data_IF_693635290244
#
_entry.id   IF_693635290244
#
_cell.length_a   1.000
_cell.length_b   1.000
_cell.length_c   1.000
_cell.angle_alpha   90.00
_cell.angle_beta   90.00
_cell.angle_gamma   90.00
#
_symmetry.space_group_name_H-M   'P 1'
#
loop_
_entity.id
_entity.type
_entity.pdbx_description
1 polymer ?
#
# COMPACT_ATOMS: atom_id res chain seq x y z
N UNK A 1 -45.02 7.16 2.77
CA UNK A 1 -44.45 6.96 3.21
C UNK A 1 -43.99 5.61 3.93
N UNK A 2 -44.53 4.79 3.86
CA UNK A 2 -43.84 3.39 4.57
C UNK A 2 -43.01 2.62 3.22
N UNK A 3 -43.06 3.31 2.04
CA UNK A 3 -42.27 2.84 0.97
C UNK A 3 -40.62 3.04 1.04
N UNK A 4 -40.56 4.46 1.72
CA UNK A 4 -39.42 5.32 1.89
C UNK A 4 -38.44 4.55 3.40
N UNK A 5 -39.36 4.43 3.63
CA UNK A 5 -38.75 3.40 5.44
C UNK A 5 -38.37 1.69 4.91
N UNK A 6 -39.09 1.13 4.09
CA UNK A 6 -38.62 0.16 3.48
C UNK A 6 -37.60 0.06 3.02
N UNK A 7 -37.19 0.90 1.62
CA UNK A 7 -36.12 1.46 1.22
C UNK A 7 -34.95 2.02 2.09
N UNK A 8 -34.72 2.74 3.05
CA UNK A 8 -33.97 3.13 4.15
C UNK A 8 -33.96 1.68 4.35
N UNK A 9 -34.30 0.59 5.12
CA UNK A 9 -34.46 -0.51 5.73
C UNK A 9 -33.40 -1.49 4.68
N UNK A 10 -33.99 -1.84 3.60
CA UNK A 10 -33.36 -2.28 2.77
C UNK A 10 -31.88 -1.81 2.44
N UNK A 11 -31.32 -0.71 2.29
CA UNK A 11 -30.16 0.31 1.93
C UNK A 11 -29.30 -0.02 3.20
N UNK A 12 -29.80 -0.05 4.37
CA UNK A 12 -28.57 -0.29 5.71
C UNK A 12 -28.22 -1.76 5.72
N UNK A 13 -29.47 -2.86 5.40
CA UNK A 13 -29.08 -4.66 5.60
C UNK A 13 -27.84 -4.37 3.96
N UNK A 14 -28.18 -3.60 3.00
CA UNK A 14 -27.38 -4.03 1.94
C UNK A 14 -25.97 -3.20 2.06
N UNK A 15 -25.59 -2.15 2.72
CA UNK A 15 -25.14 -1.50 3.38
C UNK A 15 -23.69 -2.50 4.30
N UNK A 16 -24.64 -3.01 5.38
CA UNK A 16 -23.91 -4.30 6.17
C UNK A 16 -23.38 -5.43 6.07
N UNK A 17 -24.11 -6.04 4.87
CA UNK A 17 -23.79 -6.76 3.97
C UNK A 17 -22.41 -6.33 3.23
N UNK A 18 -22.28 -5.29 2.63
CA UNK A 18 -21.53 -5.05 1.81
C UNK A 18 -20.17 -4.76 2.69
N UNK A 19 -20.26 -4.10 3.84
CA UNK A 19 -19.36 -3.58 4.74
C UNK A 19 -18.78 -5.27 5.51
N UNK A 20 -19.33 -6.40 5.29
CA UNK A 20 -19.05 -7.71 5.89
C UNK A 20 -18.05 -8.13 4.82
N UNK A 21 -18.69 -7.96 3.38
CA UNK A 21 -17.93 -8.79 2.38
C UNK A 21 -16.65 -8.01 2.59
N UNK A 22 -16.52 -6.43 2.10
CA UNK A 22 -15.21 -5.60 2.51
C UNK A 22 -14.23 -6.07 3.27
N UNK A 23 -14.69 -6.32 4.34
CA UNK A 23 -13.78 -6.97 5.66
C UNK A 23 -13.34 -8.80 4.61
N UNK A 24 -13.83 -9.13 4.62
CA UNK A 24 -13.91 -10.56 4.31
C UNK A 24 -13.00 -10.49 2.85
N UNK A 25 -12.88 -9.68 2.20
CA UNK A 25 -11.76 -9.26 0.85
C UNK A 25 -10.59 -8.57 1.16
N UNK A 26 -10.66 -7.94 2.66
CA UNK A 26 -9.40 -7.16 3.39
C UNK A 26 -8.67 -8.25 4.08
N UNK A 27 -9.35 -9.31 4.26
CA UNK A 27 -8.64 -10.60 5.56
C UNK A 27 -8.24 -11.56 3.80
N UNK A 28 -8.88 -11.47 3.04
CA UNK A 28 -8.59 -12.50 1.93
C UNK A 28 -6.99 -11.88 1.45
N UNK A 29 -7.08 -10.22 1.34
CA UNK A 29 -5.91 -9.86 0.95
C UNK A 29 -4.45 -10.16 1.82
N UNK A 30 -5.45 -10.12 2.98
CA UNK A 30 -3.81 -10.18 3.99
C UNK A 30 -3.09 -11.48 4.02
N UNK A 31 -4.06 -12.55 4.09
CA UNK A 31 -3.82 -13.39 4.23
C UNK A 31 -3.07 -13.83 2.67
N UNK A 32 -3.41 -13.66 1.55
CA UNK A 32 -2.34 -13.79 0.08
C UNK A 32 -1.03 -13.17 0.16
N UNK A 33 -0.84 -12.05 1.37
CA UNK A 33 0.29 -11.32 1.41
C UNK A 33 1.13 -12.12 2.09
N UNK A 34 0.95 -12.36 3.05
CA UNK A 34 1.28 -13.83 4.31
C UNK A 34 1.48 -15.14 3.51
N UNK A 35 1.49 -15.33 2.27
CA UNK A 35 1.46 -16.48 1.83
C UNK A 35 0.62 -17.98 1.87
N UNK A 36 -0.79 -17.55 2.47
CA UNK A 36 -1.84 -18.32 2.85
C UNK A 36 -2.76 -18.21 1.77
N UNK A 37 -1.99 -18.74 0.97
CA UNK A 37 -3.21 -18.84 -0.54
C UNK A 37 -4.29 -19.51 -0.36
N UNK A 38 -4.37 -20.66 0.59
CA UNK A 38 -5.68 -21.93 0.64
C UNK A 38 -6.86 -20.44 1.60
N UNK A 39 -6.42 -19.95 2.40
CA UNK A 39 -7.21 -19.45 3.53
C UNK A 39 -7.77 -17.96 2.57
N UNK A 40 -6.85 -17.27 2.21
CA UNK A 40 -6.84 -16.50 1.07
C UNK A 40 -8.50 -16.84 0.13
N UNK A 41 -8.08 -18.15 -0.56
CA UNK A 41 -9.17 -18.11 -1.46
C UNK A 41 -10.76 -18.53 -0.47
N UNK A 42 -10.59 -18.87 0.61
CA UNK A 42 -11.88 -19.27 1.39
C UNK A 42 -12.35 -18.03 1.66
N UNK A 43 -11.66 -16.95 2.51
CA UNK A 43 -12.34 -15.76 2.31
C UNK A 43 -13.08 -15.03 1.32
N UNK A 44 -12.01 -15.16 -0.06
CA UNK A 44 -12.86 -14.40 -1.20
C UNK A 44 -14.20 -15.44 -2.05
N UNK A 45 -13.87 -16.51 -1.81
CA UNK A 45 -15.10 -17.30 -1.48
C UNK A 45 -16.53 -17.16 -1.05
N UNK A 46 -15.51 -16.89 -0.15
CA UNK A 46 -17.00 -16.56 1.11
C UNK A 46 -17.12 -14.74 0.80
N UNK A 47 -16.96 -13.80 0.68
CA UNK A 47 -17.07 -12.19 -0.14
C UNK A 47 -17.97 -12.69 -1.12
N UNK A 48 -17.68 -13.53 -1.97
CA UNK A 48 -18.47 -14.05 -2.95
C UNK A 48 -19.89 -14.31 -3.02
N UNK A 49 -19.93 -14.65 -1.93
CA UNK A 49 -21.53 -15.25 -1.50
C UNK A 49 -21.97 -14.54 -1.01
N UNK A 50 -21.69 -12.99 -0.42
CA UNK A 50 -22.49 -12.11 0.13
C UNK A 50 -22.58 -11.42 -1.30
N UNK A 51 -21.58 -11.15 -2.34
CA UNK A 51 -21.28 -9.92 -3.07
C UNK A 51 -21.70 -10.69 -4.79
N UNK A 52 -23.02 -10.33 -5.43
CA UNK A 52 -23.24 -10.78 -6.85
C UNK A 52 -21.88 -10.32 -7.86
N UNK A 53 -21.34 -11.22 -8.48
CA UNK A 53 -20.39 -11.72 -9.36
C UNK A 53 -20.10 -10.41 -10.21
N UNK A 54 -21.47 -10.11 -10.90
CA UNK A 54 -21.73 -9.37 -12.30
C UNK A 54 -21.25 -7.30 -11.38
N UNK A 55 -20.81 -7.40 -10.28
CA UNK A 55 -20.83 -6.04 -9.57
C UNK A 55 -19.08 -5.51 -10.24
N UNK A 56 -18.52 -4.52 -10.19
CA UNK A 56 -17.51 -4.03 -10.01
C UNK A 56 -16.31 -4.86 -9.20
N UNK A 57 -17.31 -4.41 -7.74
CA UNK A 57 -16.15 -4.89 -6.86
C UNK A 57 -16.36 -6.99 -6.65
N UNK A 58 -17.26 -7.37 -7.14
CA UNK A 58 -17.41 -8.45 -7.37
C UNK A 58 -16.39 -9.06 -8.41
N UNK A 59 -15.97 -8.48 -9.67
CA UNK A 59 -15.30 -8.30 -10.36
C UNK A 59 -13.46 -8.59 -10.02
N UNK A 60 -13.27 -7.50 -9.02
CA UNK A 60 -12.05 -7.14 -8.39
C UNK A 60 -12.00 -8.49 -7.37
N UNK A 61 -12.95 -8.81 -6.59
CA UNK A 61 -12.30 -10.06 -6.06
C UNK A 61 -12.59 -11.42 -6.68
N UNK A 62 -13.11 -11.30 -7.62
CA UNK A 62 -13.05 -12.40 -8.71
C UNK A 62 -11.32 -12.44 -9.54
N UNK A 63 -10.86 -11.45 -9.66
CA UNK A 63 -9.50 -11.15 -9.73
C UNK A 63 -8.92 -11.74 -9.21
N UNK A 64 -9.18 -11.19 -7.39
CA UNK A 64 -8.07 -11.43 -6.61
C UNK A 64 -8.01 -13.21 -5.94
N UNK A 65 -9.26 -13.35 -6.69
CA UNK A 65 -9.70 -15.27 -6.40
C UNK A 65 -8.33 -15.55 -7.22
N UNK A 66 -8.86 -15.59 -8.79
CA UNK A 66 -7.84 -15.89 -9.68
C UNK A 66 -6.58 -15.83 -9.24
N UNK A 67 -6.00 -15.13 -8.56
CA UNK A 67 -4.47 -14.66 -8.63
C UNK A 67 -3.92 -15.73 -7.27
N UNK A 68 -4.90 -15.90 -6.38
CA UNK A 68 -4.90 -16.74 -5.02
C UNK A 68 -5.20 -18.20 -5.62
N UNK A 69 -5.53 -18.35 -7.11
CA UNK A 69 -5.61 -19.65 -7.43
C UNK A 69 -3.98 -20.38 -8.08
N UNK A 70 -3.96 -19.34 -9.06
CA UNK A 70 -2.72 -19.27 -9.62
C UNK A 70 -1.19 -19.75 -8.07
N UNK A 71 -1.38 -18.92 -7.39
CA UNK A 71 -0.34 -18.65 -6.00
C UNK A 71 -0.67 -20.34 -5.63
N UNK A 72 -1.76 -20.62 -5.30
CA UNK A 72 -2.08 -22.33 -4.81
C UNK A 72 -1.67 -23.30 -5.60
N UNK A 73 -1.02 -23.47 -6.71
CA UNK A 73 -1.15 -24.12 -8.08
C UNK A 73 -2.23 -24.60 -8.99
N UNK A 74 -3.44 -23.76 -8.29
CA UNK A 74 -4.94 -24.40 -9.27
C UNK A 74 -4.36 -23.29 -10.47
N UNK A 75 -3.48 -23.39 -11.50
CA UNK A 75 -3.66 -22.76 -12.60
C UNK A 75 -4.70 -22.92 -13.67
N UNK A 76 -5.08 -24.24 -13.90
CA UNK A 76 -6.07 -24.29 -14.72
C UNK A 76 -6.95 -24.00 -14.44
N UNK A 77 -7.72 -23.72 -12.65
CA UNK A 77 -8.66 -23.08 -12.65
C UNK A 77 -8.66 -21.28 -12.61
N UNK A 78 -7.64 -20.68 -12.30
CA UNK A 78 -7.02 -19.18 -12.31
C UNK A 78 -7.55 -18.88 -13.97
N UNK A 79 -7.24 -19.61 -15.21
CA UNK A 79 -6.98 -19.09 -16.59
C UNK A 79 -8.47 -19.62 -17.14
N UNK A 80 -9.49 -20.43 -16.11
CA UNK A 80 -10.90 -20.76 -16.57
C UNK A 80 -10.99 -19.60 -16.19
N UNK A 81 -11.35 -19.32 -14.87
CA UNK A 81 -11.83 -18.00 -14.24
C UNK A 81 -11.94 -16.99 -15.02
N UNK A 82 -9.94 -16.40 -15.56
CA UNK A 82 -9.94 -15.45 -16.54
C UNK A 82 -10.64 -15.33 -17.30
N UNK A 83 -10.88 -16.70 -18.33
CA UNK A 83 -11.62 -16.95 -19.55
C UNK A 83 -13.41 -16.30 -19.52
N UNK A 84 -13.51 -16.44 -18.17
CA UNK A 84 -15.54 -16.86 -17.61
C UNK A 84 -15.39 -15.28 -17.17
N UNK A 85 -14.53 -14.19 -16.69
CA UNK A 85 -14.15 -12.90 -16.28
C UNK A 85 -14.56 -11.97 -17.76
N UNK A 86 -13.68 -12.57 -18.85
CA UNK A 86 -13.57 -11.84 -19.89
C UNK A 86 -15.26 -11.97 -20.67
N UNK A 87 -15.87 -13.09 -20.63
CA UNK A 87 -16.62 -13.24 -21.47
C UNK A 87 -18.37 -12.94 -20.92
N UNK A 88 -18.60 -13.05 -19.59
CA UNK A 88 -19.62 -12.70 -18.93
C UNK A 88 -19.89 -11.31 -18.03
N UNK A 89 -18.22 -10.76 -17.85
CA UNK A 89 -18.68 -9.42 -16.85
C UNK A 89 -18.95 -8.50 -17.21
N UNK A 90 -19.85 -7.43 -17.00
CA UNK A 90 -20.33 -6.03 -17.36
C UNK A 90 -19.58 -5.32 -17.42
N UNK A 91 -18.57 -4.81 -16.77
CA UNK A 91 -17.70 -4.11 -16.78
C UNK A 91 -16.44 -4.47 -17.54
N UNK A 92 -16.29 -3.33 -18.46
CA UNK A 92 -15.00 -3.70 -19.81
C UNK A 92 -13.44 -3.63 -19.27
N UNK A 93 -13.51 -2.84 -17.66
CA UNK A 93 -12.33 -2.69 -17.20
C UNK A 93 -12.27 -4.39 -16.51
N UNK A 94 -13.21 -4.79 -15.57
CA UNK A 94 -12.54 -6.06 -15.23
C UNK A 94 -12.01 -6.96 -16.62
N UNK A 95 -13.22 -6.87 -17.83
CA UNK A 95 -12.71 -8.52 -18.53
C UNK A 95 -11.56 -8.06 -19.29
N UNK A 96 -10.96 -6.14 -19.36
CA UNK A 96 -9.55 -6.13 -20.20
C UNK A 96 -8.45 -6.57 -19.31
N UNK A 97 -8.71 -6.49 -17.72
CA UNK A 97 -8.11 -7.08 -16.58
C UNK A 97 -7.77 -8.72 -16.85
N UNK A 98 -8.72 -9.21 -16.87
CA UNK A 98 -8.72 -10.42 -16.47
C UNK A 98 -7.68 -11.45 -18.12
N UNK A 99 -7.89 -10.53 -19.62
CA UNK A 99 -7.67 -10.75 -20.92
C UNK A 99 -5.78 -10.74 -20.54
N UNK A 100 -6.01 -9.53 -20.13
CA UNK A 100 -4.02 -9.03 -20.18
C UNK A 100 -3.54 -10.01 -19.01
N UNK A 101 -3.96 -10.54 -18.21
CA UNK A 101 -3.84 -11.53 -16.86
C UNK A 101 -3.55 -12.64 -17.55
N UNK A 102 -4.57 -13.13 -17.91
CA UNK A 102 -4.40 -14.69 -19.02
C UNK A 102 -3.72 -14.37 -19.93
N UNK A 103 -3.43 -13.42 -20.96
CA UNK A 103 -2.40 -13.39 -21.47
C UNK A 103 -0.58 -13.70 -21.33
N UNK A 104 -0.49 -13.01 -19.97
CA UNK A 104 0.61 -13.03 -19.34
C UNK A 104 0.86 -14.61 -19.06
N UNK A 105 0.10 -15.38 -18.30
CA UNK A 105 0.04 -16.30 -18.09
C UNK A 105 -0.21 -17.65 -18.47
N UNK A 106 -0.74 -17.21 -19.88
CA UNK A 106 -0.81 -18.17 -21.00
C UNK A 106 0.61 -18.03 -22.14
N UNK A 107 1.45 -16.57 -21.58
CA UNK A 107 2.35 -16.65 -22.39
C UNK A 107 3.85 -18.10 -22.73
N UNK A 108 4.47 -18.20 -23.65
CA UNK A 108 5.16 -19.43 -23.95
C UNK A 108 6.59 -18.92 -22.85
N UNK A 109 7.11 -20.01 -21.84
CA UNK A 109 7.97 -19.65 -20.92
C UNK A 109 9.20 -19.66 -22.16
N UNK A 110 10.43 -18.70 -21.81
CA UNK A 110 11.52 -18.84 -22.66
C UNK A 110 12.10 -19.51 -22.42
N UNK A 111 13.06 -19.93 -23.29
CA UNK A 111 14.15 -20.89 -22.56
C UNK A 111 15.37 -21.06 -23.00
N UNK A 112 15.64 -20.00 -22.06
CA UNK A 112 17.31 -19.75 -22.14
C UNK A 112 18.56 -20.61 -22.11
N UNK A 113 19.21 -20.67 -23.53
CA UNK A 113 20.60 -21.70 -23.51
C UNK A 113 21.72 -21.63 -22.28
N UNK A 114 22.13 -22.40 -22.26
CA UNK A 114 23.49 -22.33 -21.08
C UNK A 114 24.30 -21.41 -21.87
N UNK A 115 24.51 -21.30 -23.07
CA UNK A 115 25.23 -20.32 -24.09
C UNK A 115 24.97 -19.01 -23.65
N UNK A 116 23.43 -18.55 -23.59
CA UNK A 116 23.09 -17.40 -23.58
C UNK A 116 23.23 -16.91 -21.88
N UNK A 117 23.54 -18.17 -21.37
CA UNK A 117 23.21 -17.31 -19.32
C UNK A 117 25.00 -16.97 -18.98
N UNK A 118 25.04 -15.90 -19.01
CA UNK A 118 26.10 -14.83 -18.36
C UNK A 118 25.99 -15.55 -16.85
N UNK A 119 27.70 -16.13 -16.79
CA UNK A 119 27.37 -16.82 -15.30
C UNK A 119 28.18 -15.63 -14.70
N UNK A 120 27.40 -15.38 -13.50
CA UNK A 120 28.21 -14.40 -12.57
C UNK A 120 29.01 -14.90 -11.61
N UNK A 121 30.27 -14.81 -11.95
CA UNK A 121 31.36 -15.89 -10.76
C UNK A 121 30.79 -14.90 -9.04
N UNK A 122 30.83 -16.05 -8.44
CA UNK A 122 30.57 -15.94 -6.88
C UNK A 122 31.70 -14.89 -6.27
N UNK A 123 31.86 -13.85 -5.95
CA UNK A 123 32.20 -12.90 -5.78
C UNK A 123 32.37 -13.59 -4.37
N UNK A 124 33.89 -13.68 -3.35
CA UNK A 124 33.88 -14.12 -2.59
C UNK A 124 33.62 -12.84 -1.72
N UNK A 125 33.53 -13.01 -0.13
CA UNK A 125 33.47 -11.94 0.35
C UNK A 125 34.45 -11.05 1.42
N UNK A 126 35.49 -11.12 0.19
CA UNK A 126 36.23 -10.25 -0.17
C UNK A 126 36.06 -8.78 -1.14
N UNK A 127 35.42 -9.27 -1.72
CA UNK A 127 34.77 -7.58 -2.45
C UNK A 127 33.26 -7.16 -2.09
N UNK A 128 32.70 -7.81 -1.11
CA UNK A 128 31.30 -7.47 -0.81
C UNK A 128 32.21 -6.38 0.60
N UNK A 129 33.26 -6.31 0.80
CA UNK A 129 33.82 -5.21 1.21
C UNK A 129 34.21 -3.93 0.51
N UNK A 130 34.36 -4.20 -0.66
CA UNK A 130 34.76 -2.99 -1.36
C UNK A 130 33.79 -2.42 -2.25
N UNK A 131 32.78 -3.01 -2.56
CA UNK A 131 31.15 -2.64 -3.27
C UNK A 131 30.69 -1.77 -1.65
N UNK A 132 30.95 -0.90 -1.47
CA UNK A 132 30.13 -0.29 -0.66
C UNK A 132 28.04 -0.19 -0.81
N UNK A 133 27.63 -0.70 -0.11
CA UNK A 133 26.72 -0.86 -0.12
C UNK A 133 25.46 0.06 0.28
N UNK A 134 24.67 1.21 -0.96
CA UNK A 134 24.20 2.01 -0.97
C UNK A 134 23.28 2.49 0.87
N UNK A 135 22.98 1.45 1.16
CA UNK A 135 22.97 1.82 2.50
C UNK A 135 23.89 2.00 3.70
N UNK A 136 25.30 1.73 3.03
CA UNK A 136 26.30 1.83 4.27
C UNK A 136 26.70 3.87 3.76
N UNK A 137 26.51 4.40 2.78
CA UNK A 137 27.07 5.60 2.36
C UNK A 137 26.01 6.62 3.30
N UNK A 138 25.58 5.96 4.24
CA UNK A 138 24.35 7.01 4.63
C UNK A 138 24.33 6.80 6.33
N UNK A 139 25.44 5.35 6.93
CA UNK A 139 25.40 5.27 8.20
C UNK A 139 26.09 6.37 9.01
N UNK A 140 27.00 6.80 8.54
CA UNK A 140 28.24 7.90 9.08
C UNK A 140 27.00 9.26 9.55
N UNK A 141 25.38 9.16 8.30
CA UNK A 141 25.33 10.31 8.50
C UNK A 141 23.87 10.96 10.09
N UNK A 142 23.38 9.45 9.81
CA UNK A 142 22.20 9.41 11.13
C UNK A 142 21.99 8.12 11.85
N UNK A 143 22.39 8.20 12.94
CA UNK A 143 21.80 7.23 13.84
C UNK A 143 20.82 8.11 15.11
N UNK A 144 19.84 8.25 14.05
CA UNK A 144 18.69 8.67 14.52
C UNK A 144 17.43 7.92 14.34
N UNK A 145 17.55 6.45 14.66
CA UNK A 145 16.58 5.48 13.80
C UNK A 145 15.60 5.40 15.25
N UNK A 146 14.70 6.04 14.67
CA UNK A 146 13.49 5.36 14.76
C UNK A 146 12.90 4.35 14.09
N UNK A 147 11.43 3.90 14.80
CA UNK A 147 11.50 2.16 14.20
C UNK A 147 11.01 2.41 11.97
N UNK A 148 11.63 2.25 11.81
CA UNK A 148 11.13 1.97 9.91
C UNK A 148 10.22 0.92 9.90
N UNK A 149 9.14 1.55 9.67
CA UNK A 149 7.89 0.16 9.35
C UNK A 149 7.72 0.70 8.14
N UNK A 150 7.72 -0.33 6.60
CA UNK A 150 7.62 0.28 5.13
C UNK A 150 6.20 0.06 5.00
N UNK A 151 5.51 0.10 5.71
CA UNK A 151 4.01 0.68 5.61
C UNK A 151 3.96 2.02 5.20
N UNK A 152 3.50 2.18 3.59
CA UNK A 152 3.29 3.53 3.79
C UNK A 152 1.61 3.78 4.77
N UNK A 153 1.73 5.00 5.39
CA UNK A 153 0.98 5.49 6.19
C UNK A 153 -0.44 5.89 5.35
N UNK A 154 -1.73 5.00 5.10
CA UNK A 154 -2.52 5.89 3.67
C UNK A 154 -3.63 6.70 3.97
N UNK A 155 -3.05 7.45 5.40
CA UNK A 155 -3.30 9.06 5.91
C UNK A 155 -2.45 9.67 6.42
N UNK A 156 -1.45 10.18 5.33
CA UNK A 156 -0.22 11.63 5.75
C UNK A 156 -1.31 12.95 5.32
N UNK A 157 -1.54 13.22 6.57
CA UNK A 157 -2.42 15.32 6.47
C UNK A 157 -1.41 15.73 6.32
N UNK A 158 -0.65 15.74 5.24
CA UNK A 158 0.33 17.07 4.53
C UNK A 158 0.38 18.67 5.49
N UNK A 159 -1.22 18.97 5.14
CA UNK A 159 -1.35 20.12 5.69
C UNK A 159 -1.39 19.99 7.15
N UNK A 160 -1.54 19.09 8.24
CA UNK A 160 -1.34 19.17 9.64
C UNK A 160 0.02 19.48 10.19
N UNK A 161 0.77 18.42 9.30
CA UNK A 161 2.23 18.19 10.01
C UNK A 161 2.79 19.64 9.18
N UNK A 162 2.81 20.73 8.17
CA UNK A 162 2.82 21.75 7.64
C UNK A 162 2.83 22.68 8.77
N UNK A 163 1.53 22.57 9.68
CA UNK A 163 1.07 23.57 10.43
C UNK A 163 2.05 23.37 12.08
N UNK A 164 2.61 22.11 12.22
CA UNK A 164 3.34 21.95 13.13
C UNK A 164 4.93 22.50 13.01
N UNK A 165 5.04 23.38 13.64
CA UNK A 165 6.41 24.53 13.88
C UNK A 165 6.48 23.10 14.82
N UNK A 166 7.88 22.41 14.74
CA UNK A 166 9.05 22.14 15.16
C UNK A 166 9.75 22.71 15.42
N UNK A 167 10.08 23.24 16.91
CA UNK A 167 11.52 24.35 16.80
C UNK A 167 12.74 23.73 17.10
N UNK A 168 14.08 23.75 15.89
CA UNK A 168 14.92 23.36 16.16
C UNK A 168 15.40 22.82 17.27
N UNK A 169 15.77 21.31 17.65
CA UNK A 169 16.72 21.32 19.43
C UNK A 169 17.94 22.25 19.48
N UNK A 170 17.85 22.40 20.56
CA UNK A 170 19.20 22.80 21.10
C UNK A 170 18.76 24.92 21.36
N UNK A 171 17.90 25.41 21.16
CA UNK A 171 17.60 26.70 21.10
C UNK A 171 17.40 26.79 22.81
N UNK A 172 17.35 26.45 23.69
CA UNK A 172 18.10 26.94 24.94
C UNK A 172 19.61 26.93 25.21
N UNK A 173 20.48 26.51 24.59
CA UNK A 173 21.59 26.27 24.93
C UNK A 173 22.63 27.50 24.29
N UNK A 174 22.04 28.13 23.35
CA UNK A 174 22.56 29.25 22.31
C UNK A 174 22.26 30.52 23.02
N UNK A 175 23.41 30.72 23.98
CA UNK A 175 23.54 32.11 24.82
C UNK A 175 23.44 32.76 23.87
N UNK A 176 23.84 32.92 22.71
CA UNK A 176 24.09 34.84 21.80
C UNK A 176 22.64 34.53 21.42
N UNK A 177 21.34 33.61 21.48
CA UNK A 177 19.99 33.93 20.61
C UNK A 177 19.63 34.58 22.32
N UNK A 178 19.78 34.42 23.04
CA UNK A 178 19.00 35.07 25.16
C UNK A 178 19.95 36.78 24.97
N UNK A 179 21.09 36.52 24.90
CA UNK A 179 21.86 38.03 24.47
C UNK A 179 21.21 39.06 23.26
N UNK A 180 20.91 38.09 22.22
CA UNK A 180 19.99 39.00 21.13
C UNK A 180 18.64 39.21 21.40
N UNK A 181 17.78 38.22 21.98
CA UNK A 181 16.41 38.80 22.65
C UNK A 181 16.70 39.52 23.78
N UNK A 182 17.57 39.74 24.73
CA UNK A 182 17.81 40.95 25.90
C UNK A 182 17.98 42.15 25.32
N UNK A 183 18.65 42.38 24.44
CA UNK A 183 19.13 43.56 23.66
C UNK A 183 18.20 43.89 22.67
N UNK A 184 17.04 43.15 21.95
CA UNK A 184 16.08 43.41 21.24
C UNK A 184 15.03 43.70 21.90
N UNK A 185 14.72 43.52 23.36
CA UNK A 185 13.27 43.59 24.11
C UNK A 185 14.10 45.07 24.78
N UNK A 186 15.14 45.16 25.41
CA UNK A 186 16.05 46.73 25.69
C UNK A 186 15.41 47.82 24.84
N UNK A 187 16.12 47.49 23.62
CA UNK A 187 15.44 48.54 22.38
C UNK A 187 13.93 48.88 22.05
N UNK A 188 13.57 47.54 22.19
CA UNK A 188 11.54 47.95 21.93
C UNK A 188 11.56 48.83 23.03
N UNK A 189 12.00 48.62 24.72
CA UNK A 189 11.92 49.67 25.70
C UNK A 189 11.72 50.92 25.27
N UNK A 190 13.28 50.88 25.13
CA UNK A 190 13.76 52.14 24.87
C UNK A 190 12.96 53.10 23.48
N UNK A 191 12.32 52.26 22.17
CA UNK A 191 12.38 53.35 21.07
C UNK A 191 10.70 53.38 22.05
N UNK A 192 9.97 52.55 22.77
CA UNK A 192 8.57 53.08 23.77
C UNK A 192 9.09 54.14 23.99
N UNK A 193 9.85 54.39 25.07
CA UNK A 193 9.90 55.30 26.12
C UNK A 193 10.01 56.50 25.66
N UNK A 194 11.13 56.52 24.19
CA UNK A 194 11.51 58.14 23.31
C UNK A 194 10.04 58.28 22.61
N UNK A 195 9.07 57.21 22.48
CA UNK A 195 7.82 57.98 21.90
C UNK A 195 6.86 58.65 23.15
N UNK A 196 7.05 58.86 24.02
CA UNK A 196 6.50 59.17 25.15
C UNK A 196 7.27 60.80 25.79
#
# INVERSE_FOLDING_TARGET
MRVKKELEKVAKEQAERRATAQLMFDLGQKAYGRGMYGRAIEFLEGALTIIPRPTLFGGEICIWLAMAYEANNRHKDCIALYQQLEKTHPCISIQRQAAELRYILQAPKLKISQEEMVTIPLIGSSYDSYAGTWSDKYKDKDRKSGPVTNQLPWSKDYLADFLVWKPPSGLEKNRALWIGLTIWLGLLGAAVFIQR
#
